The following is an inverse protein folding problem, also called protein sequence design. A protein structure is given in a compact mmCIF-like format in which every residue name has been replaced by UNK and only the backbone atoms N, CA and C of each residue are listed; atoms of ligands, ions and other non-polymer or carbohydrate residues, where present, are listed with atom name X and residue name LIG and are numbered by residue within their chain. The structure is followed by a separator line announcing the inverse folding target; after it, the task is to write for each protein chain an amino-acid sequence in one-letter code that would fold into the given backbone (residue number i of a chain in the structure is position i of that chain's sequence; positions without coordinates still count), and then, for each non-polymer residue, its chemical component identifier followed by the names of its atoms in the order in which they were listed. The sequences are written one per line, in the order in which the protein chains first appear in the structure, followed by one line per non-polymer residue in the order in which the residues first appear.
data_IF_772541488250
#
_entry.id   IF_772541488250
#
_cell.length_a   1.000
_cell.length_b   1.000
_cell.length_c   1.000
_cell.angle_alpha   90.00
_cell.angle_beta   90.00
_cell.angle_gamma   90.00
#
_symmetry.space_group_name_H-M   'P 1'
#
loop_
_entity.id
_entity.type
_entity.pdbx_description
1 polymer ?
#
# COMPACT_ATOMS: atom_id res chain seq x y z
N UNK A 1 -3.34 -28.54 4.94
CA UNK A 1 -2.43 -27.09 5.15
C UNK A 1 -3.56 -25.64 4.93
N UNK A 2 -4.95 -25.54 4.26
CA UNK A 2 -5.41 -24.49 4.24
C UNK A 2 -6.64 -23.93 4.96
N UNK A 3 -6.91 -25.88 5.87
CA UNK A 3 -7.66 -25.38 6.91
C UNK A 3 -7.29 -25.04 8.42
N UNK A 4 -5.95 -25.39 8.75
CA UNK A 4 -5.36 -24.96 9.80
C UNK A 4 -5.43 -23.25 9.50
N UNK A 5 -4.49 -23.14 8.34
CA UNK A 5 -4.71 -21.75 8.45
C UNK A 5 -5.89 -20.84 8.95
N UNK A 6 -7.02 -20.92 8.31
CA UNK A 6 -8.40 -20.56 8.57
C UNK A 6 -8.82 -20.34 9.75
N UNK A 7 -8.21 -21.62 10.97
CA UNK A 7 -8.57 -22.00 11.80
C UNK A 7 -7.81 -20.74 12.74
N UNK A 8 -6.54 -21.19 12.70
CA UNK A 8 -5.96 -20.10 13.53
C UNK A 8 -6.54 -18.40 13.09
N UNK A 9 -6.39 -18.28 12.09
CA UNK A 9 -7.15 -17.22 11.44
C UNK A 9 -8.37 -16.35 12.44
N UNK A 10 -9.62 -17.52 12.31
CA UNK A 10 -10.52 -17.21 12.98
C UNK A 10 -10.03 -16.82 14.55
N UNK A 11 -9.35 -17.54 15.14
CA UNK A 11 -9.05 -17.50 16.30
C UNK A 11 -8.61 -16.04 16.46
N UNK A 12 -7.66 -15.47 15.94
CA UNK A 12 -6.95 -14.03 15.57
C UNK A 12 -7.83 -13.25 15.75
N UNK A 13 -8.68 -13.45 14.90
CA UNK A 13 -10.05 -12.08 14.57
C UNK A 13 -10.96 -11.95 16.03
N UNK A 14 -10.88 -13.60 16.95
CA UNK A 14 -11.54 -13.56 17.69
C UNK A 14 -11.03 -12.49 19.11
N UNK A 15 -10.13 -12.12 18.61
CA UNK A 15 -8.28 -11.27 19.73
C UNK A 15 -9.25 -10.17 19.99
N UNK A 16 -9.68 -9.45 17.93
CA UNK A 16 -10.02 -8.46 17.94
C UNK A 16 -8.79 -7.26 18.02
N UNK A 17 -7.61 -8.14 17.08
CA UNK A 17 -6.46 -6.88 17.29
C UNK A 17 -6.55 -5.61 16.85
N UNK A 18 -5.88 -4.53 17.42
CA UNK A 18 -6.40 -3.02 17.28
C UNK A 18 -5.52 -2.84 15.93
N UNK A 19 -4.34 -3.57 15.42
CA UNK A 19 -3.50 -2.95 14.30
C UNK A 19 -4.20 -3.77 13.28
N UNK A 20 -5.43 -4.58 13.37
CA UNK A 20 -5.52 -5.44 11.35
C UNK A 20 -6.67 -4.55 10.50
N UNK A 21 -5.82 -3.79 9.80
CA UNK A 21 -6.57 -3.10 8.90
C UNK A 21 -7.30 -3.12 8.31
N UNK A 22 -7.32 -4.83 7.97
CA UNK A 22 -8.15 -5.15 6.90
C UNK A 22 -8.71 -6.70 7.27
N UNK A 23 -10.46 -6.83 7.52
CA UNK A 23 -10.47 -8.02 8.38
C UNK A 23 -11.25 -8.53 6.88
N UNK A 24 -11.13 -9.97 7.03
CA UNK A 24 -11.65 -10.71 6.13
C UNK A 24 -11.24 -11.49 4.95
N UNK A 25 -11.20 -12.43 4.55
CA UNK A 25 -10.83 -12.67 2.67
C UNK A 25 -11.30 -12.42 1.76
N UNK A 26 -10.77 -11.09 1.87
CA UNK A 26 -11.12 -10.24 0.21
C UNK A 26 -10.23 -10.46 -0.37
N UNK A 27 -10.91 -10.32 -1.93
CA UNK A 27 -9.96 -10.28 -2.52
C UNK A 27 -9.37 -8.62 -2.76
N UNK A 28 -7.84 -8.67 -2.85
CA UNK A 28 -7.46 -7.09 -3.53
C UNK A 28 -8.10 -5.66 -3.78
N UNK A 29 -8.86 -6.57 -4.83
CA UNK A 29 -9.67 -5.48 -5.76
C UNK A 29 -11.25 -5.17 -4.64
N UNK A 30 -11.52 -6.11 -3.90
CA UNK A 30 -12.96 -5.95 -3.41
C UNK A 30 -12.12 -4.54 -2.23
N UNK A 31 -10.90 -5.04 -1.75
CA UNK A 31 -10.34 -4.66 -0.39
C UNK A 31 -9.76 -2.91 -0.58
N UNK A 32 -10.06 -2.62 -1.88
CA UNK A 32 -9.39 -1.31 -2.69
C UNK A 32 -10.50 -0.46 -2.50
N UNK A 33 -11.83 -1.32 -3.70
CA UNK A 33 -13.35 -0.52 -3.55
C UNK A 33 -13.82 -0.36 -2.16
N UNK A 34 -13.59 -0.92 -1.14
CA UNK A 34 -14.22 -0.88 0.21
C UNK A 34 -13.87 -0.08 1.14
N UNK A 35 -12.59 0.15 0.93
CA UNK A 35 -11.75 1.23 1.53
C UNK A 35 -11.81 2.38 1.30
N UNK A 36 -12.48 3.15 0.02
CA UNK A 36 -13.23 4.11 -0.46
C UNK A 36 -11.47 5.41 -0.27
N UNK A 37 -10.20 4.25 -0.50
CA UNK A 37 -8.82 5.05 -0.87
C UNK A 37 -8.68 6.36 -1.35
N UNK A 38 -9.36 5.89 -2.48
CA UNK A 38 -9.24 6.58 -3.73
C UNK A 38 -10.17 7.70 -3.52
N UNK A 39 -10.83 7.81 -3.41
CA UNK A 39 -11.80 9.02 -3.33
C UNK A 39 -10.92 9.81 -1.70
N UNK A 40 -10.26 9.44 -0.95
CA UNK A 40 -9.68 10.50 0.04
C UNK A 40 -8.63 10.81 -0.44
N UNK A 41 -7.57 9.86 -1.49
CA UNK A 41 -6.45 10.78 -2.00
C UNK A 41 -7.40 11.81 -3.44
N UNK A 42 -8.35 11.61 -4.22
CA UNK A 42 -8.29 12.75 -5.00
C UNK A 42 -8.88 13.78 -4.31
N UNK A 43 -9.78 13.63 -2.72
CA UNK A 43 -9.85 14.61 -1.86
C UNK A 43 -8.90 15.22 -1.87
N UNK A 44 -7.43 14.89 -1.53
CA UNK A 44 -6.32 15.48 -0.97
C UNK A 44 -6.33 15.27 0.73
N UNK A 45 -7.41 13.98 1.12
CA UNK A 45 -7.24 13.57 2.61
C UNK A 45 -6.35 13.04 3.08
N UNK A 46 -5.47 11.80 1.59
CA UNK A 46 -4.19 11.20 2.05
C UNK A 46 -3.11 11.86 1.13
N UNK A 47 -1.93 11.75 1.49
CA UNK A 47 -0.42 11.82 0.02
C UNK A 47 -0.55 10.95 -0.90
N UNK A 48 0.16 11.19 -1.73
CA UNK A 48 0.59 9.87 -2.94
C UNK A 48 1.20 9.11 -1.94
N UNK A 49 2.29 9.29 -1.07
CA UNK A 49 3.10 8.26 -0.42
C UNK A 49 2.16 7.22 0.73
N UNK A 50 1.26 8.11 1.25
CA UNK A 50 0.00 7.07 2.04
C UNK A 50 -0.54 6.21 1.14
N UNK A 51 -1.18 7.12 -0.15
CA UNK A 51 -2.25 5.89 -1.15
C UNK A 51 -0.79 5.40 -1.39
N UNK A 52 -0.26 5.56 -1.91
CA UNK A 52 0.58 4.13 -2.56
C UNK A 52 1.40 3.04 -1.53
N UNK A 53 1.75 3.29 -0.30
CA UNK A 53 1.83 2.75 1.18
C UNK A 53 0.40 1.44 1.04
N UNK A 54 -0.69 2.54 0.83
CA UNK A 54 -2.05 1.38 1.12
C UNK A 54 -2.05 0.31 0.26
N UNK A 55 -1.98 0.67 -1.20
CA UNK A 55 -1.98 -0.10 -2.37
C UNK A 55 -1.28 -1.05 -2.34
N UNK A 56 0.14 -0.91 -2.01
CA UNK A 56 0.76 -2.02 -1.85
C UNK A 56 1.00 -2.91 -0.72
N UNK A 57 -0.02 -2.30 0.26
CA UNK A 57 -0.81 -3.29 1.15
C UNK A 57 -1.61 -4.00 1.41
N UNK A 58 -2.78 -3.42 0.57
CA UNK A 58 -3.70 -4.09 0.25
C UNK A 58 -2.80 -5.05 -1.16
N UNK A 59 -2.51 -4.88 -1.86
CA UNK A 59 -1.66 -6.24 -3.06
C UNK A 59 -0.82 -7.05 -1.78
N UNK A 60 -1.10 -7.10 -0.86
CA UNK A 60 -0.32 -8.10 0.29
C UNK A 60 1.06 -8.17 0.18
N UNK A 61 2.21 -6.41 -0.49
CA UNK A 61 3.16 -6.25 0.20
C UNK A 61 3.80 -5.92 1.58
N UNK A 62 4.58 -6.20 2.22
CA UNK A 62 4.66 -6.11 3.46
C UNK A 62 6.42 -5.81 3.43
N UNK A 63 6.82 -5.16 5.42
CA UNK A 63 8.22 -5.38 5.09
C UNK A 63 8.94 -6.42 5.71
N UNK A 64 7.77 -7.63 5.55
CA UNK A 64 8.63 -8.66 6.51
C UNK A 64 8.85 -10.15 5.55
N UNK A 65 8.76 -9.21 4.11
CA UNK A 65 8.97 -10.52 3.04
C UNK A 65 10.04 -9.86 1.74
N UNK A 66 11.09 -9.68 1.83
CA UNK A 66 12.41 -8.94 0.59
C UNK A 66 11.26 -9.63 -0.73
N UNK A 67 10.69 -10.65 -0.88
CA UNK A 67 10.52 -10.63 -2.32
C UNK A 67 8.98 -9.97 -2.71
N UNK A 68 8.30 -9.45 -1.14
CA UNK A 68 7.35 -8.68 -1.80
C UNK A 68 6.63 -7.28 -0.87
N UNK A 69 7.81 -7.15 -1.28
CA UNK A 69 8.86 -5.15 -0.66
C UNK A 69 7.60 -4.37 -1.27
N UNK A 70 7.13 -3.40 -0.29
CA UNK A 70 6.64 -2.37 -1.41
C UNK A 70 7.67 -1.90 -2.30
N UNK A 71 6.61 -1.62 -3.57
CA UNK A 71 7.25 -0.27 -4.77
C UNK A 71 6.99 0.51 -4.48
N UNK A 72 7.75 1.32 -5.61
CA UNK A 72 7.74 2.71 -5.84
C UNK A 72 8.22 3.04 -7.03
N UNK A 73 7.53 3.74 -7.16
CA UNK A 73 7.62 4.56 -9.00
C UNK A 73 8.96 5.19 -8.53
N UNK A 74 10.20 5.11 -10.04
CA UNK A 74 11.53 6.38 -9.23
C UNK A 74 10.25 7.86 -10.02
N UNK A 75 10.27 8.62 -9.55
CA UNK A 75 10.36 10.34 -9.89
C UNK A 75 10.79 10.90 -10.81
N UNK A 76 12.34 10.95 -10.02
CA UNK A 76 13.76 12.02 -10.59
C UNK A 76 14.11 11.10 -11.58
N UNK A 77 14.63 11.95 -13.01
CA UNK A 77 15.21 10.86 -13.71
C UNK A 77 16.98 11.55 -13.73
N UNK A 78 16.96 12.80 -12.98
CA UNK A 78 18.18 13.94 -12.96
C UNK A 78 18.81 13.51 -11.44
N UNK A 79 19.96 12.82 -11.23
CA UNK A 79 20.89 12.42 -10.00
C UNK A 79 22.18 13.04 -10.46
N UNK A 80 22.32 13.82 -11.71
CA UNK A 80 23.89 14.44 -11.67
C UNK A 80 24.13 15.73 -11.26
N UNK A 81 22.78 16.91 -11.90
CA UNK A 81 23.08 18.21 -11.48
C UNK A 81 23.03 18.61 -9.76
N UNK A 82 23.84 19.12 -9.59
CA UNK A 82 24.42 19.95 -8.33
C UNK A 82 22.77 20.33 -7.94
N UNK A 83 22.46 21.09 -8.98
CA UNK A 83 21.03 21.48 -8.37
C UNK A 83 20.02 20.77 -8.93
N UNK A 84 18.84 20.41 -8.48
CA UNK A 84 18.00 20.32 -8.94
C UNK A 84 16.83 21.13 -8.83
N UNK A 85 16.19 21.20 -10.19
CA UNK A 85 15.08 22.13 -10.65
C UNK A 85 13.81 21.34 -10.81
N UNK A 86 12.66 21.41 -9.72
CA UNK A 86 11.52 20.99 -9.97
C UNK A 86 10.71 21.53 -10.62
N UNK A 87 10.56 22.93 -11.33
CA UNK A 87 9.91 23.31 -12.40
C UNK A 87 10.12 23.06 -13.60
N UNK A 88 11.27 22.49 -13.97
CA UNK A 88 11.61 21.09 -15.30
C UNK A 88 10.85 20.78 -15.30
N UNK A 89 9.98 20.44 -16.63
CA UNK A 89 9.20 18.99 -16.62
C UNK A 89 10.07 18.08 -16.89
N UNK A 90 11.20 18.42 -17.84
CA UNK A 90 12.49 16.86 -17.95
C UNK A 90 13.40 15.97 -16.73
N UNK A 91 12.95 17.05 -15.56
CA UNK A 91 13.52 16.12 -14.27
C UNK A 91 12.59 15.23 -13.81
N UNK A 92 11.38 14.49 -14.27
CA UNK A 92 10.29 13.77 -14.15
C UNK A 92 9.98 12.64 -14.99
N UNK A 93 9.73 11.14 -14.74
CA UNK A 93 9.66 9.94 -15.22
C UNK A 93 8.42 10.03 -16.11
#
# INVERSE_FOLDING_TARGET
EKGMRNKIYSCILSLRPVNLIYKGQRSPGDLLRVSGLAQKWINREISNFEYLMQLNTIAGRSYNDLSQYPVFPWILVDYTSKVLDLENPNVFR
#
